data_IF_006872245012
#
_entry.id   IF_006872245012
#
_cell.length_a   1.000
_cell.length_b   1.000
_cell.length_c   1.000
_cell.angle_alpha   90.00
_cell.angle_beta   90.00
_cell.angle_gamma   90.00
#
_symmetry.space_group_name_H-M   'P 1'
#
loop_
_entity.id
_entity.type
_entity.pdbx_description
1 polymer ?
#
# COMPACT_ATOMS: atom_id res chain seq x y z
N UNK A 1 -45.99 -18.42 -19.90
CA UNK A 1 -45.45 -17.45 -18.38
C UNK A 1 -44.23 -17.54 -18.09
N UNK A 2 -43.56 -18.75 -18.25
CA UNK A 2 -42.12 -19.60 -17.69
C UNK A 2 -40.86 -19.10 -18.48
N UNK A 3 -41.36 -19.03 -19.72
CA UNK A 3 -40.57 -18.22 -20.23
C UNK A 3 -39.93 -17.12 -20.60
N UNK A 4 -40.69 -16.12 -20.25
CA UNK A 4 -40.40 -14.70 -19.86
C UNK A 4 -39.60 -14.71 -18.51
N UNK A 5 -40.30 -14.98 -17.48
CA UNK A 5 -39.85 -15.27 -16.41
C UNK A 5 -37.61 -15.78 -16.50
N UNK A 6 -37.57 -16.44 -17.07
CA UNK A 6 -36.11 -16.95 -18.04
C UNK A 6 -35.53 -16.10 -18.30
N UNK A 7 -36.40 -15.53 -19.68
CA UNK A 7 -36.02 -14.61 -20.05
C UNK A 7 -35.16 -12.63 -19.34
N UNK A 8 -35.77 -12.78 -18.26
CA UNK A 8 -35.69 -11.42 -17.30
C UNK A 8 -34.62 -11.43 -16.52
N UNK A 9 -34.25 -13.47 -15.71
CA UNK A 9 -33.37 -13.52 -15.35
C UNK A 9 -31.65 -13.31 -16.12
N UNK A 10 -31.95 -13.96 -17.13
CA UNK A 10 -30.79 -13.94 -18.07
C UNK A 10 -30.56 -12.31 -18.20
N UNK A 11 -31.33 -11.57 -18.72
CA UNK A 11 -31.09 -10.06 -18.96
C UNK A 11 -30.56 -9.56 -17.74
N UNK A 12 -30.93 -9.48 -16.26
CA UNK A 12 -30.61 -9.30 -15.08
C UNK A 12 -28.94 -9.80 -14.83
N UNK A 13 -28.91 -11.11 -15.10
CA UNK A 13 -27.48 -11.40 -14.86
C UNK A 13 -26.61 -10.98 -15.85
N UNK A 14 -26.76 -10.51 -16.99
CA UNK A 14 -26.29 -10.11 -17.85
C UNK A 14 -25.90 -8.81 -17.76
N UNK A 15 -26.75 -7.72 -17.03
CA UNK A 15 -26.15 -6.39 -16.68
C UNK A 15 -25.67 -6.52 -15.66
N UNK A 16 -25.39 -7.61 -14.33
CA UNK A 16 -24.70 -7.58 -13.27
C UNK A 16 -23.02 -8.10 -13.38
N UNK A 17 -23.40 -9.18 -14.84
CA UNK A 17 -21.37 -9.39 -15.28
C UNK A 17 -20.65 -8.08 -16.14
N UNK A 18 -21.69 -7.27 -16.88
CA UNK A 18 -21.32 -6.28 -17.31
C UNK A 18 -20.65 -5.01 -16.83
N UNK A 19 -21.69 -4.82 -15.38
CA UNK A 19 -21.07 -4.03 -14.62
C UNK A 19 -19.77 -4.40 -13.69
N UNK A 20 -19.49 -5.60 -13.50
CA UNK A 20 -18.09 -6.30 -13.01
C UNK A 20 -16.96 -6.14 -13.49
N UNK A 21 -17.17 -5.93 -14.98
CA UNK A 21 -16.15 -5.72 -15.72
C UNK A 21 -15.52 -4.55 -15.98
N UNK A 22 -16.22 -3.04 -15.39
CA UNK A 22 -15.67 -2.26 -15.57
C UNK A 22 -15.22 -1.01 -14.43
N UNK A 23 -14.76 -2.13 -13.08
CA UNK A 23 -13.85 -1.99 -12.80
C UNK A 23 -12.49 -1.53 -13.06
N UNK A 24 -11.78 -0.19 -13.06
CA UNK A 24 -10.38 -0.03 -13.47
C UNK A 24 -9.21 -1.19 -13.47
N UNK A 25 -8.85 -1.75 -14.35
CA UNK A 25 -8.11 -2.92 -14.36
C UNK A 25 -6.43 -2.21 -13.68
N UNK A 26 -6.32 -1.04 -14.13
CA UNK A 26 -5.26 -0.72 -13.38
C UNK A 26 -4.55 -0.97 -11.57
N UNK A 27 -4.01 -1.74 -11.46
CA UNK A 27 -3.48 -1.94 -9.78
C UNK A 27 -3.41 -0.87 -9.66
N UNK A 28 -3.57 -0.37 -7.89
CA UNK A 28 -3.12 0.55 -7.43
C UNK A 28 -1.49 0.87 -7.21
N UNK A 29 -0.72 -0.11 -7.01
CA UNK A 29 0.33 -0.41 -7.18
C UNK A 29 1.18 0.43 -8.52
N UNK A 30 0.40 0.45 -9.78
CA UNK A 30 0.89 1.20 -11.00
C UNK A 30 0.90 2.79 -10.82
N UNK A 31 -0.38 3.16 -10.16
CA UNK A 31 -0.83 4.45 -9.55
C UNK A 31 -0.34 5.30 -8.65
N UNK A 32 0.19 4.39 -7.15
CA UNK A 32 0.62 4.71 -6.51
C UNK A 32 2.11 6.24 -6.56
N UNK A 33 3.13 5.70 -7.95
CA UNK A 33 3.61 6.48 -8.17
C UNK A 33 3.40 7.78 -8.94
N UNK A 34 2.25 8.06 -9.21
CA UNK A 34 1.26 9.23 -10.01
C UNK A 34 0.82 10.12 -8.96
N UNK A 35 0.70 9.21 -7.68
CA UNK A 35 -0.45 10.03 -6.53
C UNK A 35 0.40 10.09 -5.20
N UNK A 36 1.23 9.65 -4.87
CA UNK A 36 1.93 9.74 -3.87
C UNK A 36 3.72 10.36 -3.75
N UNK A 37 4.41 11.44 -2.95
CA UNK A 37 5.09 11.61 -2.60
C UNK A 37 6.07 10.58 -2.00
N UNK A 38 7.42 10.40 -1.90
CA UNK A 38 8.18 9.68 -1.10
C UNK A 38 9.36 10.40 -1.01
N UNK A 39 9.75 10.76 0.66
CA UNK A 39 10.80 10.88 1.16
C UNK A 39 11.72 9.84 1.53
N UNK A 40 12.90 9.64 0.81
CA UNK A 40 13.52 8.51 1.01
C UNK A 40 14.25 8.71 2.19
N UNK A 41 14.97 7.49 2.98
CA UNK A 41 16.02 7.63 3.62
C UNK A 41 16.18 8.81 4.84
N UNK A 42 15.38 8.94 5.44
CA UNK A 42 15.51 10.02 6.59
C UNK A 42 16.07 9.59 7.71
N UNK A 43 17.36 9.61 7.99
CA UNK A 43 18.18 9.46 8.89
C UNK A 43 17.68 9.72 10.28
N UNK A 44 16.77 8.92 10.89
CA UNK A 44 15.66 9.41 12.56
C UNK A 44 16.94 8.68 13.85
N UNK A 45 17.60 8.31 13.63
CA UNK A 45 18.86 7.83 14.89
C UNK A 45 20.04 7.46 14.16
N UNK A 46 20.88 7.14 15.01
CA UNK A 46 22.24 6.50 14.92
C UNK A 46 22.35 5.89 16.06
N UNK A 47 22.76 4.02 15.86
CA UNK A 47 23.17 3.17 17.16
C UNK A 47 24.17 1.93 16.32
N UNK A 48 24.97 1.84 17.03
CA UNK A 48 26.33 1.21 16.96
C UNK A 48 26.74 1.19 15.20
N UNK A 49 27.17 2.92 15.24
CA UNK A 49 27.40 3.25 14.42
C UNK A 49 27.31 3.50 12.69
N UNK A 50 25.91 2.86 13.03
CA UNK A 50 24.63 2.46 12.18
C UNK A 50 23.50 3.55 11.66
N UNK A 51 23.22 4.37 10.66
CA UNK A 51 22.20 5.54 10.46
C UNK A 51 20.69 4.39 10.28
N UNK A 52 19.68 4.64 11.61
CA UNK A 52 18.60 4.21 10.90
C UNK A 52 17.71 4.75 9.73
N UNK A 53 16.88 4.36 9.26
CA UNK A 53 16.55 5.14 8.26
C UNK A 53 14.85 5.18 7.93
N UNK A 54 14.20 5.83 7.74
CA UNK A 54 13.14 5.86 7.12
C UNK A 54 12.14 6.59 5.99
N UNK A 55 11.80 5.85 5.05
CA UNK A 55 10.94 6.25 4.16
C UNK A 55 9.22 6.90 4.72
N UNK A 56 8.89 8.20 4.22
CA UNK A 56 7.81 8.86 4.14
C UNK A 56 7.40 9.20 2.75
N UNK A 57 6.11 8.06 2.81
CA UNK A 57 5.36 8.46 1.45
C UNK A 57 3.52 9.43 2.24
N UNK A 58 3.56 10.05 1.59
CA UNK A 58 2.53 10.87 1.20
C UNK A 58 1.66 11.58 0.06
N UNK A 59 0.96 11.73 0.11
CA UNK A 59 -0.38 12.27 -0.68
C UNK A 59 0.64 13.39 -1.56
N UNK A 60 -0.30 13.75 -2.77
CA UNK A 60 0.91 15.13 -3.81
C UNK A 60 -0.07 16.12 -2.86
N UNK A 61 -1.48 15.88 -2.89
CA UNK A 61 -2.69 16.80 -2.48
C UNK A 61 -2.91 16.70 -1.40
N UNK A 62 -2.67 17.18 -0.34
CA UNK A 62 -3.09 17.21 1.36
C UNK A 62 -4.34 17.99 1.77
N UNK A 63 -5.46 17.93 1.77
CA UNK A 63 -6.91 19.17 1.75
C UNK A 63 -6.58 18.45 3.15
N UNK A 64 -6.66 17.32 3.81
CA UNK A 64 -7.01 17.48 5.19
C UNK A 64 -6.02 16.37 6.04
N UNK A 65 -5.75 16.79 7.51
CA UNK A 65 -5.11 15.41 8.14
C UNK A 65 -5.50 13.67 7.97
N UNK A 66 -4.63 12.95 7.49
CA UNK A 66 -4.70 12.17 6.76
C UNK A 66 -3.84 10.92 7.92
N UNK A 67 -4.63 9.52 8.39
CA UNK A 67 -4.31 8.49 8.85
C UNK A 67 -2.97 8.32 8.65
N UNK A 68 -2.18 7.77 9.79
CA UNK A 68 0.12 7.37 9.41
C UNK A 68 0.03 5.80 9.75
N UNK A 69 0.49 5.65 8.97
CA UNK A 69 0.87 4.10 9.48
C UNK A 69 2.25 4.27 9.42
N UNK A 70 2.90 3.56 10.82
CA UNK A 70 3.99 3.09 10.57
C UNK A 70 4.57 1.78 10.75
N UNK A 71 4.60 1.85 9.53
CA UNK A 71 5.44 -0.02 9.47
C UNK A 71 7.14 -0.62 9.39
N UNK A 72 6.69 -1.72 10.41
CA UNK A 72 8.03 -2.27 10.40
C UNK A 72 8.19 -3.56 9.59
N UNK A 73 9.08 -3.89 8.76
CA UNK A 73 9.21 -4.74 8.19
C UNK A 73 9.31 -6.20 8.85
N UNK A 74 9.37 -7.26 8.43
CA UNK A 74 9.39 -8.60 9.27
C UNK A 74 10.44 -9.01 8.77
N UNK A 75 10.70 -10.49 9.04
CA UNK A 75 12.07 -10.82 9.11
C UNK A 75 12.93 -11.32 10.08
N UNK A 76 12.17 -11.55 11.29
CA UNK A 76 12.71 -12.23 12.55
C UNK A 76 13.57 -11.13 13.18
N UNK A 77 14.20 -10.10 12.77
CA UNK A 77 15.25 -9.48 12.92
C UNK A 77 16.11 -9.64 12.63
N UNK A 78 16.28 -10.65 11.30
CA UNK A 78 17.82 -11.29 11.10
C UNK A 78 17.91 -10.92 9.77
N UNK A 79 16.86 -10.11 8.65
CA UNK A 79 16.88 -9.99 7.27
C UNK A 79 15.71 -9.14 7.14
N UNK A 80 15.65 -8.71 5.93
CA UNK A 80 14.75 -7.80 5.70
C UNK A 80 15.00 -6.18 5.38
N UNK A 81 14.13 -5.82 4.68
CA UNK A 81 14.87 -4.29 4.39
C UNK A 81 13.75 -3.61 4.48
N UNK A 82 13.35 -1.69 4.39
CA UNK A 82 12.10 -1.29 4.50
C UNK A 82 11.45 -1.14 2.70
N UNK A 83 12.69 -1.33 1.22
CA UNK A 83 12.34 -1.24 0.22
C UNK A 83 11.55 -2.95 -0.22
N UNK A 84 12.05 -4.03 0.40
CA UNK A 84 11.56 -5.07 0.03
C UNK A 84 10.04 -5.03 1.19
N UNK A 85 9.76 -4.11 1.76
CA UNK A 85 8.45 -3.92 2.59
C UNK A 85 6.50 -3.37 1.97
N UNK A 86 7.53 -2.39 0.19
CA UNK A 86 6.66 -1.61 -0.16
C UNK A 86 4.68 -2.09 -0.02
N UNK A 87 5.06 -3.54 -0.92
CA UNK A 87 3.82 -4.15 -1.48
C UNK A 87 2.73 -4.62 -0.16
N UNK A 88 3.35 -4.56 1.09
CA UNK A 88 2.64 -5.03 2.70
C UNK A 88 1.93 -3.76 2.76
N UNK A 89 2.49 -2.56 2.81
CA UNK A 89 1.47 -1.40 3.09
C UNK A 89 0.84 -0.92 1.72
N UNK A 90 1.03 -1.16 0.49
CA UNK A 90 0.16 -0.68 -0.40
C UNK A 90 -1.31 -0.32 -0.31
N UNK A 91 -1.81 -1.03 0.48
CA UNK A 91 -3.43 -1.27 0.49
C UNK A 91 -3.97 0.03 1.28
N UNK A 92 -2.93 0.86 2.68
CA UNK A 92 -2.89 1.61 3.39
C UNK A 92 -2.70 2.90 2.55
N UNK A 93 -1.86 3.08 1.49
CA UNK A 93 -2.04 4.20 0.67
C UNK A 93 -3.00 4.12 -0.56
N UNK A 94 -4.00 3.20 -0.50
CA UNK A 94 -4.62 2.95 -1.36
C UNK A 94 -5.95 3.68 -0.78
N UNK A 95 -6.13 3.81 0.48
CA UNK A 95 -7.38 4.58 1.61
C UNK A 95 -6.64 5.55 1.84
N UNK A 96 -5.97 6.07 1.01
CA UNK A 96 -5.22 7.62 0.91
C UNK A 96 -4.36 8.25 2.57
N UNK A 97 -3.73 7.13 3.28
CA UNK A 97 -3.01 7.21 4.59
C UNK A 97 -1.56 7.64 3.97
N UNK A 98 -1.15 7.93 5.10
CA UNK A 98 0.39 8.06 5.32
C UNK A 98 1.27 6.90 6.03
N UNK A 99 2.29 6.85 5.44
CA UNK A 99 3.08 5.44 5.60
C UNK A 99 4.50 5.89 5.83
N UNK A 100 4.64 5.66 7.44
CA UNK A 100 6.35 5.54 7.46
C UNK A 100 6.80 4.37 7.14
N UNK A 101 7.57 4.08 6.56
CA UNK A 101 8.10 2.62 6.43
C UNK A 101 9.82 2.40 6.82
N UNK A 102 9.62 1.90 8.15
CA UNK A 102 10.78 2.08 8.73
C UNK A 102 11.89 1.20 8.38
N UNK A 103 12.92 1.52 8.56
CA UNK A 103 14.70 0.50 8.71
C UNK A 103 14.85 0.51 10.26
N UNK A 104 15.65 -0.89 10.34
CA UNK A 104 16.03 -0.99 11.76
C UNK A 104 17.18 -1.91 11.58
N UNK A 105 17.98 -1.90 12.83
CA UNK A 105 18.77 -2.67 12.64
C UNK A 105 18.62 -4.06 12.76
N UNK A 106 20.20 -4.81 11.95
CA UNK A 106 19.71 -6.78 11.76
C UNK A 106 20.31 -6.99 13.66
N UNK A 107 19.71 -8.32 14.36
CA UNK A 107 20.15 -8.95 15.21
C UNK A 107 21.95 -8.78 15.47
N UNK A 108 22.58 -9.17 14.43
CA UNK A 108 23.80 -9.70 14.37
C UNK A 108 24.67 -7.84 14.31
N UNK A 109 23.97 -6.76 14.50
CA UNK A 109 24.20 -5.74 14.57
C UNK A 109 23.47 -4.64 15.68
N UNK A 110 23.25 -4.97 16.97
CA UNK A 110 22.45 -4.97 17.67
C UNK A 110 22.57 -4.41 19.29
N UNK A 111 23.99 -5.08 19.37
CA UNK A 111 24.76 -5.19 20.56
C UNK A 111 26.55 -5.01 20.36
#
# INVERSE_FOLDING_TARGET
MKNRLSALIIVIISAVFANAQTQPSTPFSTEAGATYWMQQDVVYSTANNTPLKLDVWYPHEVNKPTPTLIYFHGGGWIFGTKEGSVLQFLPFLEKGWRVVNVEYRMASNSL
#
